data_IF_029177836197
#
_entry.id   IF_029177836197
#
_cell.length_a   1.000
_cell.length_b   1.000
_cell.length_c   1.000
_cell.angle_alpha   90.00
_cell.angle_beta   90.00
_cell.angle_gamma   90.00
#
_symmetry.space_group_name_H-M   'P 1'
#
loop_
_entity.id
_entity.type
_entity.pdbx_description
1 polymer ?
#
# COMPACT_ATOMS: atom_id res chain seq x y z
N UNK A 1 -28.39 -35.20 -60.58
CA UNK A 1 -26.91 -35.99 -60.39
C UNK A 1 -25.63 -35.25 -60.90
N UNK A 2 -24.55 -35.46 -60.58
CA UNK A 2 -24.00 -35.96 -59.30
C UNK A 2 -22.80 -34.59 -58.34
N UNK A 3 -22.63 -35.11 -57.04
CA UNK A 3 -21.88 -34.09 -56.19
C UNK A 3 -20.89 -34.50 -56.71
N UNK A 4 -19.46 -33.16 -56.69
CA UNK A 4 -18.33 -33.50 -56.49
C UNK A 4 -17.84 -32.84 -55.10
N UNK A 5 -17.01 -33.37 -54.12
CA UNK A 5 -16.74 -33.32 -53.03
C UNK A 5 -15.65 -31.90 -52.64
N UNK A 6 -16.30 -31.52 -51.71
CA UNK A 6 -15.18 -30.32 -51.40
C UNK A 6 -13.85 -30.30 -51.02
N UNK A 7 -13.12 -30.22 -51.90
CA UNK A 7 -11.63 -30.38 -51.06
C UNK A 7 -10.92 -29.41 -50.18
N UNK A 8 -10.96 -29.75 -48.80
CA UNK A 8 -10.25 -28.89 -48.09
C UNK A 8 -9.22 -28.59 -48.23
N UNK A 9 -9.66 -27.19 -47.84
CA UNK A 9 -8.00 -25.66 -47.89
C UNK A 9 -6.76 -26.45 -46.82
N UNK A 10 -5.77 -26.50 -46.95
CA UNK A 10 -5.25 -26.73 -45.96
C UNK A 10 -4.78 -25.26 -44.52
N UNK A 11 -5.21 -25.70 -43.59
CA UNK A 11 -5.20 -24.62 -42.38
C UNK A 11 -3.91 -23.76 -42.38
N UNK A 12 -3.54 -22.93 -42.32
CA UNK A 12 -2.36 -21.69 -41.92
C UNK A 12 -2.15 -22.42 -40.48
N UNK A 13 -0.89 -22.65 -40.26
CA UNK A 13 -0.14 -22.26 -38.72
C UNK A 13 -0.79 -21.76 -38.28
N UNK A 14 -1.40 -21.71 -37.09
CA UNK A 14 -1.32 -20.18 -35.83
C UNK A 14 -0.08 -20.28 -35.48
N UNK A 15 0.77 -18.87 -35.54
CA UNK A 15 1.26 -18.83 -34.94
C UNK A 15 0.79 -19.12 -33.71
N UNK A 16 1.67 -19.78 -32.54
CA UNK A 16 1.24 -19.06 -31.27
C UNK A 16 2.58 -18.25 -30.73
N UNK A 17 2.02 -17.13 -30.90
CA UNK A 17 2.87 -15.99 -29.58
C UNK A 17 3.23 -16.85 -28.88
N UNK A 18 4.58 -17.72 -28.76
CA UNK A 18 5.39 -18.13 -27.73
C UNK A 18 5.68 -16.30 -27.07
N UNK A 19 4.70 -15.50 -26.33
CA UNK A 19 5.35 -15.16 -24.83
C UNK A 19 5.80 -16.76 -24.17
N UNK A 20 6.61 -17.36 -23.81
CA UNK A 20 7.19 -17.94 -23.35
C UNK A 20 8.37 -17.19 -22.84
N UNK A 21 8.31 -16.25 -21.83
CA UNK A 21 9.25 -15.53 -21.18
C UNK A 21 10.36 -16.78 -20.70
N UNK A 22 11.52 -16.00 -21.51
CA UNK A 22 12.78 -17.49 -21.43
C UNK A 22 13.50 -16.51 -20.52
N UNK A 23 13.17 -17.05 -19.31
CA UNK A 23 14.23 -16.75 -17.66
C UNK A 23 15.49 -16.70 -18.95
N UNK A 24 16.23 -15.38 -18.40
CA UNK A 24 17.52 -15.10 -19.04
C UNK A 24 18.03 -16.19 -18.53
N UNK A 25 19.43 -16.52 -19.62
CA UNK A 25 19.72 -17.85 -19.29
C UNK A 25 21.15 -18.06 -17.78
N UNK A 26 21.46 -16.71 -17.32
CA UNK A 26 21.52 -16.55 -16.15
C UNK A 26 21.18 -17.16 -15.03
N UNK A 27 19.62 -17.21 -14.95
CA UNK A 27 18.60 -17.68 -13.76
C UNK A 27 18.53 -19.23 -13.87
N UNK A 28 18.82 -19.96 -15.23
CA UNK A 28 19.06 -21.46 -14.78
C UNK A 28 20.59 -21.60 -14.21
N UNK A 29 21.76 -20.80 -14.15
CA UNK A 29 22.62 -21.37 -13.99
C UNK A 29 22.50 -21.53 -11.94
N UNK A 30 21.73 -20.37 -11.64
CA UNK A 30 21.49 -20.70 -10.06
C UNK A 30 20.52 -21.78 -9.66
N UNK A 31 19.91 -22.20 -10.37
CA UNK A 31 18.93 -23.39 -10.05
C UNK A 31 20.16 -24.63 -9.83
N UNK A 32 20.94 -24.84 -10.15
CA UNK A 32 22.22 -25.95 -10.39
C UNK A 32 23.39 -25.25 -9.23
N UNK A 33 22.95 -24.76 -8.03
CA UNK A 33 24.07 -24.22 -7.04
C UNK A 33 25.06 -23.52 -7.75
N UNK A 34 25.21 -22.49 -6.72
CA UNK A 34 25.94 -21.09 -7.53
C UNK A 34 26.87 -21.46 -5.68
N UNK A 35 28.28 -21.23 -6.36
CA UNK A 35 29.17 -20.70 -5.07
C UNK A 35 29.07 -19.10 -4.44
N UNK A 36 28.98 -18.61 -3.05
CA UNK A 36 28.57 -17.46 -2.63
C UNK A 36 29.14 -16.20 -3.45
N UNK A 37 30.53 -16.37 -3.69
CA UNK A 37 30.95 -15.18 -4.53
C UNK A 37 30.37 -15.19 -6.14
N UNK A 38 30.05 -16.06 -6.22
CA UNK A 38 29.60 -16.26 -7.96
C UNK A 38 27.89 -15.64 -8.05
N UNK A 39 27.27 -16.03 -6.78
CA UNK A 39 26.22 -15.61 -6.52
C UNK A 39 25.54 -13.78 -5.94
N UNK A 40 26.70 -13.25 -5.56
CA UNK A 40 26.76 -11.75 -5.39
C UNK A 40 27.31 -11.48 -6.48
N UNK A 41 28.64 -11.91 -7.41
CA UNK A 41 28.57 -11.35 -9.00
C UNK A 41 27.37 -11.36 -9.59
N UNK A 42 26.55 -12.29 -9.61
CA UNK A 42 25.61 -12.64 -10.55
C UNK A 42 24.13 -11.77 -10.13
N UNK A 43 24.40 -11.16 -8.58
CA UNK A 43 23.29 -10.44 -8.14
C UNK A 43 23.92 -8.76 -8.54
N UNK A 44 25.31 -8.85 -8.62
CA UNK A 44 25.46 -7.21 -8.90
C UNK A 44 25.42 -6.82 -10.53
N UNK A 45 25.59 -8.03 -11.27
CA UNK A 45 25.16 -7.89 -12.82
C UNK A 45 23.97 -7.58 -13.37
N UNK A 46 23.23 -8.02 -12.33
CA UNK A 46 21.90 -8.00 -12.91
C UNK A 46 21.18 -6.82 -12.10
N UNK A 47 21.96 -5.79 -10.87
CA UNK A 47 21.71 -5.13 -10.69
C UNK A 47 21.86 -3.49 -11.70
N UNK A 48 23.41 -3.58 -12.04
CA UNK A 48 23.69 -2.94 -13.32
C UNK A 48 23.21 -2.69 -14.43
N UNK A 49 22.77 -4.08 -15.07
CA UNK A 49 21.74 -4.08 -16.45
C UNK A 49 20.62 -3.73 -16.12
N UNK A 50 19.68 -3.80 -14.75
CA UNK A 50 18.58 -2.75 -14.30
C UNK A 50 18.73 -1.73 -14.96
N UNK A 51 19.96 -1.13 -13.91
CA UNK A 51 19.89 0.19 -13.45
C UNK A 51 20.24 0.97 -15.05
N UNK A 52 20.83 0.38 -15.89
CA UNK A 52 21.51 0.80 -17.30
C UNK A 52 19.83 1.07 -18.40
N UNK A 53 19.14 0.42 -17.51
CA UNK A 53 17.50 0.27 -18.16
C UNK A 53 16.82 1.30 -17.25
N UNK A 54 17.19 2.82 -17.85
CA UNK A 54 16.16 3.77 -16.84
C UNK A 54 15.03 3.44 -16.60
N UNK A 55 14.67 4.07 -15.63
CA UNK A 55 13.08 4.43 -15.28
C UNK A 55 11.93 3.51 -15.03
N UNK A 56 12.13 2.22 -14.18
CA UNK A 56 11.08 1.66 -13.67
C UNK A 56 10.71 1.24 -12.26
N UNK A 57 10.71 1.97 -11.11
CA UNK A 57 9.93 1.52 -10.11
C UNK A 57 10.54 0.86 -8.64
N UNK A 58 10.54 1.65 -7.14
CA UNK A 58 10.57 0.55 -6.64
C UNK A 58 10.63 -0.93 -6.63
N UNK A 59 11.77 -1.22 -5.82
CA UNK A 59 11.60 -2.98 -5.89
C UNK A 59 10.75 -3.41 -4.89
N UNK A 60 9.56 -4.40 -5.35
CA UNK A 60 8.77 -4.89 -5.12
C UNK A 60 9.33 -6.43 -4.90
N UNK A 61 9.29 -6.80 -3.72
CA UNK A 61 9.27 -8.59 -3.19
C UNK A 61 7.85 -8.99 -3.13
N UNK A 62 7.98 -10.07 -4.23
CA UNK A 62 7.08 -10.70 -4.52
C UNK A 62 6.59 -11.64 -3.25
N UNK A 63 5.77 -11.35 -2.42
CA UNK A 63 5.11 -12.10 -1.31
C UNK A 63 3.72 -12.36 -1.39
N UNK A 64 3.05 -12.65 -2.69
CA UNK A 64 1.85 -12.84 -2.77
C UNK A 64 1.39 -14.46 -2.14
N UNK A 65 1.10 -14.63 -1.21
CA UNK A 65 0.15 -15.39 -0.56
C UNK A 65 -0.61 -15.26 0.91
N UNK A 66 -1.67 -14.93 0.99
CA UNK A 66 -2.74 -14.49 1.57
C UNK A 66 -2.53 -13.11 2.59
N UNK A 67 -3.31 -11.84 1.76
CA UNK A 67 -3.86 -11.06 2.32
C UNK A 67 -2.62 -9.89 2.29
N UNK A 68 -3.06 -9.17 0.88
CA UNK A 68 -1.67 -8.64 0.32
C UNK A 68 -0.35 -7.49 1.17
N UNK A 69 0.85 -7.98 0.48
CA UNK A 69 2.04 -7.62 1.06
C UNK A 69 1.63 -6.16 1.69
N UNK A 70 1.71 -5.75 2.97
CA UNK A 70 1.85 -4.62 3.85
C UNK A 70 3.08 -3.65 3.70
N UNK A 71 2.16 -2.55 2.97
CA UNK A 71 3.74 -1.67 3.07
C UNK A 71 4.35 -1.07 4.57
N UNK A 72 5.32 -1.86 4.92
CA UNK A 72 6.02 -1.68 6.46
C UNK A 72 6.25 -0.15 6.46
N UNK A 73 7.07 0.11 5.21
CA UNK A 73 7.15 1.56 5.67
C UNK A 73 5.97 3.06 5.95
N UNK A 74 5.01 3.13 4.94
CA UNK A 74 4.20 3.66 5.08
C UNK A 74 3.35 2.92 6.79
N UNK A 75 3.51 1.67 7.16
CA UNK A 75 2.64 1.81 8.27
C UNK A 75 3.23 2.26 9.30
N UNK A 76 4.82 2.09 9.16
CA UNK A 76 5.55 3.11 10.58
C UNK A 76 5.16 4.36 10.40
N UNK A 77 5.62 5.18 8.98
CA UNK A 77 5.31 6.24 9.00
C UNK A 77 3.65 6.53 9.75
N UNK A 78 2.64 6.05 9.20
CA UNK A 78 1.77 6.29 9.66
C UNK A 78 1.79 6.30 10.96
N UNK A 79 2.32 5.21 11.39
CA UNK A 79 2.24 4.80 13.48
C UNK A 79 2.96 6.21 13.82
N UNK A 80 4.22 6.76 13.64
CA UNK A 80 4.91 8.11 13.90
C UNK A 80 3.73 9.17 14.72
N UNK A 81 3.41 9.35 13.11
CA UNK A 81 1.97 10.63 13.00
C UNK A 81 1.11 10.55 13.74
N UNK A 82 0.83 9.57 13.94
CA UNK A 82 -0.68 9.10 14.93
C UNK A 82 -0.06 9.41 16.46
N UNK A 83 1.13 9.31 16.46
CA UNK A 83 1.93 9.30 17.65
C UNK A 83 2.12 10.68 18.32
N UNK A 84 2.84 11.55 16.79
CA UNK A 84 2.76 12.82 16.62
C UNK A 84 1.35 13.73 17.10
N UNK A 85 0.28 13.56 15.93
CA UNK A 85 -0.60 14.17 16.24
C UNK A 85 -1.74 13.76 17.92
N UNK A 86 -1.61 12.82 18.51
CA UNK A 86 -1.65 12.39 20.09
C UNK A 86 -1.19 13.54 21.03
N UNK A 87 0.20 13.51 20.66
CA UNK A 87 1.20 14.53 21.82
C UNK A 87 1.02 16.08 21.59
N UNK A 88 0.72 16.72 20.51
CA UNK A 88 0.30 17.74 19.77
C UNK A 88 -1.00 18.08 20.20
N UNK A 89 -1.97 17.27 20.18
CA UNK A 89 -3.85 17.53 19.80
C UNK A 89 -3.87 18.63 18.58
N UNK A 90 -2.55 18.62 17.70
CA UNK A 90 -2.70 19.99 16.93
C UNK A 90 -4.10 19.25 15.85
N UNK A 91 -4.84 20.51 15.13
CA UNK A 91 -6.15 20.31 14.46
C UNK A 91 -5.44 19.67 13.00
N UNK A 92 -6.46 18.61 12.87
CA UNK A 92 -6.25 17.57 11.28
C UNK A 92 -7.47 17.85 10.28
N UNK A 93 -7.14 17.64 9.15
CA UNK A 93 -8.31 18.07 8.42
C UNK A 93 -8.88 16.25 8.02
N UNK A 94 -10.06 16.08 7.33
CA UNK A 94 -10.63 14.80 6.94
C UNK A 94 -10.14 13.96 6.58
N UNK A 95 -8.89 14.53 5.53
CA UNK A 95 -8.29 13.68 4.62
C UNK A 95 -6.67 12.81 5.65
N UNK A 96 -6.50 14.05 6.12
CA UNK A 96 -5.54 13.20 7.33
C UNK A 96 -5.74 12.44 8.28
N UNK A 97 -7.31 12.12 9.08
CA UNK A 97 -7.67 11.52 9.60
C UNK A 97 -8.27 10.57 8.73
N UNK A 98 -8.37 10.38 7.92
CA UNK A 98 -9.11 9.32 7.49
C UNK A 98 -7.43 8.28 6.79
N UNK A 99 -6.03 8.77 6.29
CA UNK A 99 -4.58 8.55 6.60
C UNK A 99 -4.79 7.77 8.13
N UNK A 100 -4.13 8.30 9.16
CA UNK A 100 -4.19 8.05 10.47
C UNK A 100 -5.09 7.50 10.77
N UNK A 101 -6.59 6.97 10.62
CA UNK A 101 -7.33 6.02 11.00
C UNK A 101 -7.57 5.05 10.24
N UNK A 102 -7.00 4.94 8.73
CA UNK A 102 -7.38 4.11 7.80
C UNK A 102 -8.27 4.16 7.53
N UNK A 103 -9.71 4.87 8.17
CA UNK A 103 -11.01 5.03 7.22
C UNK A 103 -12.03 6.46 7.54
N UNK A 104 -12.95 6.81 6.61
CA UNK A 104 -12.90 7.60 6.50
C UNK A 104 -14.49 8.06 7.67
N UNK A 105 -13.96 8.87 8.16
CA UNK A 105 -14.96 9.34 9.32
C UNK A 105 -16.22 9.72 9.35
N UNK A 106 -17.50 9.36 9.53
CA UNK A 106 -18.77 9.00 8.70
C UNK A 106 -19.68 10.11 9.75
N UNK A 107 -19.26 10.11 11.20
CA UNK A 107 -19.89 10.73 12.37
C UNK A 107 -18.86 11.63 12.96
N UNK A 108 -20.22 12.36 13.61
CA UNK A 108 -18.52 13.80 14.22
C UNK A 108 -18.03 13.43 15.65
N UNK A 109 -17.88 11.96 15.71
CA UNK A 109 -17.17 11.38 16.78
C UNK A 109 -17.03 10.08 16.25
N UNK A 110 -15.87 9.51 15.86
CA UNK A 110 -15.80 8.20 15.31
C UNK A 110 -14.05 7.32 16.54
N UNK A 111 -14.73 6.35 16.44
CA UNK A 111 -13.81 5.16 17.52
C UNK A 111 -13.01 4.51 16.75
N UNK A 112 -12.01 4.14 16.50
CA UNK A 112 -11.54 2.84 15.94
C UNK A 112 -10.31 2.37 17.12
N UNK A 113 -9.94 0.95 17.12
CA UNK A 113 -8.54 0.68 17.35
C UNK A 113 -8.01 1.43 18.78
N UNK A 114 -9.17 1.93 19.90
CA UNK A 114 -8.12 2.90 20.78
C UNK A 114 -8.04 4.59 20.67
N UNK A 115 -8.45 4.41 19.30
CA UNK A 115 -8.26 6.11 18.27
C UNK A 115 -9.40 6.74 18.60
N UNK A 116 -9.92 7.86 19.21
CA UNK A 116 -10.83 8.69 19.16
C UNK A 116 -10.68 9.67 17.99
N UNK A 117 -11.09 10.20 16.89
CA UNK A 117 -11.47 11.18 16.15
C UNK A 117 -12.69 12.17 16.55
N UNK A 118 -12.43 13.35 16.94
CA UNK A 118 -13.27 14.22 17.17
C UNK A 118 -13.60 15.70 16.12
N UNK A 119 -14.83 16.21 15.66
CA UNK A 119 -14.98 17.04 14.43
C UNK A 119 -15.02 17.89 15.82
N UNK A 120 -14.07 19.33 15.18
CA UNK A 120 -14.31 20.48 16.17
C UNK A 120 -14.76 21.79 15.27
N UNK A 121 -14.66 21.71 14.01
CA UNK A 121 -14.81 22.46 12.73
C UNK A 121 -15.77 21.56 11.48
N UNK A 122 -16.05 22.56 10.68
CA UNK A 122 -15.93 21.93 8.86
C UNK A 122 -14.14 21.77 8.97
N UNK A 123 -14.15 20.44 8.30
CA UNK A 123 -12.18 19.86 7.87
C UNK A 123 -12.02 19.85 8.80
N UNK A 124 -11.76 20.01 10.37
CA UNK A 124 -10.85 20.32 11.62
C UNK A 124 -11.66 19.11 12.33
N UNK A 125 -10.46 18.09 12.99
CA UNK A 125 -10.70 16.53 14.02
C UNK A 125 -9.56 17.03 14.90
N UNK A 126 -9.88 16.82 15.83
CA UNK A 126 -8.34 16.23 16.96
C UNK A 126 -8.90 14.49 17.11
N UNK A 127 -7.13 14.13 17.37
CA UNK A 127 -7.28 12.68 17.98
C UNK A 127 -7.57 12.69 19.20
N UNK A 128 -7.16 11.35 19.99
CA UNK A 128 -7.48 11.73 21.26
C UNK A 128 -7.32 9.79 21.30
N UNK A 129 -6.73 9.27 22.63
CA UNK A 129 -6.80 8.09 22.82
C UNK A 129 -8.41 7.91 23.48
N UNK A 130 -9.15 6.55 23.16
CA UNK A 130 -10.61 6.28 24.22
C UNK A 130 -10.26 6.33 25.47
N UNK A 131 -9.61 6.26 26.22
CA UNK A 131 -9.38 5.99 27.31
C UNK A 131 -9.54 7.53 28.14
N UNK A 132 -9.18 8.71 27.47
CA UNK A 132 -8.54 10.13 27.48
C UNK A 132 -9.94 11.10 27.43
N UNK A 133 -10.68 10.29 26.59
CA UNK A 133 -12.59 10.76 26.27
C UNK A 133 -13.45 10.38 27.43
N UNK A 134 -13.43 9.62 28.19
CA UNK A 134 -14.26 9.56 29.13
C UNK A 134 -14.15 10.27 30.52
N UNK A 135 -12.40 10.80 30.59
CA UNK A 135 -12.52 12.04 31.35
C UNK A 135 -13.45 13.60 31.18
N UNK A 136 -13.58 13.62 29.39
CA UNK A 136 -13.66 14.90 29.15
C UNK A 136 -15.26 14.94 29.05
N UNK A 137 -15.92 15.28 29.84
CA UNK A 137 -17.27 15.71 29.78
C UNK A 137 -17.44 16.79 28.55
N UNK A 138 -18.42 16.32 27.07
CA UNK A 138 -18.77 16.87 26.04
C UNK A 138 -18.69 18.36 25.84
N UNK A 139 -19.16 19.42 26.85
CA UNK A 139 -19.50 20.99 27.33
C UNK A 139 -18.35 21.10 27.24
N UNK A 140 -17.02 21.37 27.71
CA UNK A 140 -16.00 22.24 28.04
C UNK A 140 -15.41 23.43 27.29
N UNK A 141 -16.00 23.19 25.92
CA UNK A 141 -15.31 24.55 25.15
C UNK A 141 -16.33 25.33 25.30
N UNK A 142 -17.57 25.29 25.43
CA UNK A 142 -18.25 26.31 25.29
C UNK A 142 -18.64 26.98 26.86
N UNK A 143 -18.09 26.85 27.68
CA UNK A 143 -18.01 27.03 29.18
C UNK A 143 -17.23 27.68 29.73
N UNK A 144 -16.51 27.71 29.00
CA UNK A 144 -14.73 28.88 29.42
C UNK A 144 -15.41 30.72 28.33
N UNK A 145 -15.78 30.50 28.05
CA UNK A 145 -16.43 31.79 27.58
C UNK A 145 -17.80 32.34 28.16
N UNK A 146 -18.51 31.86 28.96
CA UNK A 146 -19.87 32.19 29.54
C UNK A 146 -19.49 32.91 30.88
N UNK A 147 -18.12 32.78 31.53
CA UNK A 147 -17.97 32.94 32.86
C UNK A 147 -16.93 34.42 32.79
N UNK A 148 -17.18 35.28 31.84
CA UNK A 148 -16.17 36.48 31.70
C UNK A 148 -17.31 37.62 31.53
N UNK A 149 -18.41 37.11 31.61
CA UNK A 149 -19.60 38.66 31.40
C UNK A 149 -20.32 38.62 33.02
#
# INVERSE_FOLDING_TARGET
>A
MARRPMEAAPALPLHPDKEASVLPEWMAQVAHGVQPDQALALIGLGLMGRLGAENQGPWIWNGEEDGGSADLSALRQRLELVDLALRTSAPLSTAEVTQLLGARPGAAVVERGGLVARRCGRNVWKLSRSEQTKQQPSGSFQESWRRRL
#
